data_IF_173704085373
#
_entry.id   IF_173704085373
#
_cell.length_a   1.000
_cell.length_b   1.000
_cell.length_c   1.000
_cell.angle_alpha   90.00
_cell.angle_beta   90.00
_cell.angle_gamma   90.00
#
_symmetry.space_group_name_H-M   'P 1'
#
loop_
_entity.id
_entity.type
_entity.pdbx_description
1 polymer ?
#
# COMPACT_ATOMS: atom_id res chain seq x y z
N UNK A 1 0.88 -7.49 -22.43
CA UNK A 1 1.03 -6.61 -22.03
C UNK A 1 -0.76 -5.91 -21.06
N UNK A 2 -1.80 -6.28 -21.63
CA UNK A 2 -2.89 -5.27 -20.60
C UNK A 2 -3.49 -6.18 -19.44
N UNK A 3 -3.08 -7.69 -19.08
CA UNK A 3 -3.40 -7.91 -17.62
C UNK A 3 -2.03 -7.46 -16.74
N UNK A 4 -0.54 -7.49 -17.63
CA UNK A 4 -0.01 -6.56 -16.33
C UNK A 4 -0.47 -5.11 -16.21
N UNK A 5 -0.53 -4.08 -17.13
CA UNK A 5 -1.26 -2.96 -17.25
C UNK A 5 -2.58 -2.99 -16.57
N UNK A 6 -2.90 -3.98 -16.21
CA UNK A 6 -4.85 -4.08 -15.30
C UNK A 6 -4.14 -4.64 -13.91
N UNK A 7 -2.67 -5.06 -13.56
CA UNK A 7 -2.38 -4.77 -12.37
C UNK A 7 -1.86 -3.41 -11.44
N UNK A 8 -1.63 -2.63 -12.34
CA UNK A 8 -1.69 -1.24 -12.17
C UNK A 8 -2.28 0.00 -12.16
N UNK A 9 -3.99 -0.44 -13.13
CA UNK A 9 -4.88 0.14 -13.24
C UNK A 9 -4.80 1.52 -11.87
N UNK A 10 -5.27 0.92 -10.63
CA UNK A 10 -5.20 1.53 -9.16
C UNK A 10 -4.11 2.82 -9.59
N UNK A 11 -3.00 3.17 -10.35
CA UNK A 11 -2.20 4.29 -10.05
C UNK A 11 -2.10 4.93 -11.64
N UNK A 12 -2.79 4.30 -12.26
CA UNK A 12 -3.35 5.12 -13.86
C UNK A 12 -4.67 6.01 -13.67
N UNK A 13 -4.76 7.19 -14.14
CA UNK A 13 -5.97 7.97 -13.37
C UNK A 13 -6.76 7.79 -15.12
N UNK A 14 -7.68 7.39 -15.02
CA UNK A 14 -8.31 7.19 -16.26
C UNK A 14 -8.19 5.78 -17.25
N UNK A 15 -7.28 4.80 -16.39
CA UNK A 15 -7.28 3.58 -16.88
C UNK A 15 -7.76 3.09 -18.10
N UNK A 16 -9.41 2.55 -17.56
CA UNK A 16 -10.76 2.44 -17.79
C UNK A 16 -10.80 3.64 -19.64
N UNK A 17 -10.83 4.61 -19.88
CA UNK A 17 -10.92 4.86 -20.54
C UNK A 17 -9.90 4.90 -22.05
N UNK A 18 -8.51 5.78 -21.41
CA UNK A 18 -7.53 4.93 -21.80
C UNK A 18 -6.97 3.32 -22.64
N UNK A 19 -7.66 2.35 -21.80
CA UNK A 19 -7.73 1.05 -22.40
C UNK A 19 -8.52 0.56 -23.38
N UNK A 20 -10.11 1.54 -23.68
CA UNK A 20 -11.07 1.05 -24.09
C UNK A 20 -10.70 0.55 -25.78
N UNK A 21 -9.96 1.23 -26.61
CA UNK A 21 -9.44 0.97 -28.29
C UNK A 21 -8.29 -0.78 -27.82
N UNK A 22 -8.03 -0.65 -27.09
CA UNK A 22 -7.07 -2.01 -26.21
C UNK A 22 -8.01 -2.70 -26.19
N UNK A 23 -8.94 -3.05 -25.56
CA UNK A 23 -10.04 -3.91 -24.70
C UNK A 23 -10.61 -4.31 -26.01
N UNK A 24 -11.01 -3.65 -26.91
CA UNK A 24 -12.60 -3.55 -28.63
C UNK A 24 -11.36 -4.61 -29.11
N UNK A 25 -10.29 -4.32 -29.19
CA UNK A 25 -9.44 -5.46 -29.84
C UNK A 25 -9.35 -7.15 -29.51
N UNK A 26 -9.67 -7.09 -28.81
CA UNK A 26 -9.74 -8.20 -27.39
C UNK A 26 -10.71 -9.17 -28.01
N UNK A 27 -11.76 -8.55 -28.84
CA UNK A 27 -13.19 -9.35 -28.84
C UNK A 27 -13.44 -10.19 -30.07
N UNK A 28 -14.36 -11.13 -30.14
CA UNK A 28 -14.06 -12.30 -30.86
C UNK A 28 -14.21 -12.26 -32.82
N UNK A 29 -14.24 -10.88 -32.97
CA UNK A 29 -14.10 -10.41 -34.17
C UNK A 29 -13.59 -9.51 -34.54
N UNK A 30 -12.72 -9.05 -34.34
CA UNK A 30 -11.79 -8.20 -35.38
C UNK A 30 -10.20 -7.38 -34.53
N UNK A 31 -9.18 -8.25 -34.75
CA UNK A 31 -7.96 -7.66 -34.04
C UNK A 31 -7.47 -7.00 -35.21
N UNK A 32 -7.56 -5.52 -34.84
CA UNK A 32 -7.45 -4.75 -35.77
C UNK A 32 -6.52 -3.78 -35.18
N UNK A 33 -5.71 -3.59 -35.51
CA UNK A 33 -4.38 -3.07 -35.09
C UNK A 33 -4.80 -1.11 -35.58
N UNK A 34 -5.60 -0.43 -35.17
CA UNK A 34 -5.91 0.54 -35.30
C UNK A 34 -5.41 1.94 -34.87
N UNK A 35 -4.71 3.90 -35.55
CA UNK A 35 -4.54 4.56 -34.98
C UNK A 35 -4.70 4.47 -33.74
N UNK A 36 -5.76 4.41 -33.33
CA UNK A 36 -6.33 4.94 -31.97
C UNK A 36 -6.12 3.82 -31.09
N UNK A 37 -5.84 2.58 -31.52
CA UNK A 37 -4.84 1.84 -30.51
C UNK A 37 -3.84 1.72 -30.06
N UNK A 38 -3.23 2.48 -31.34
CA UNK A 38 -1.48 2.46 -31.15
C UNK A 38 -1.56 3.67 -30.25
N UNK A 39 -1.99 4.90 -30.32
CA UNK A 39 -1.86 6.02 -29.56
C UNK A 39 -2.53 5.70 -27.82
N UNK A 40 -3.26 4.96 -27.57
CA UNK A 40 -3.92 4.10 -26.61
C UNK A 40 -2.90 3.33 -25.95
N UNK A 41 -2.09 2.93 -26.93
CA UNK A 41 -0.91 2.15 -26.36
C UNK A 41 0.06 2.47 -25.85
N UNK A 42 0.62 3.61 -26.67
CA UNK A 42 1.86 4.66 -26.40
C UNK A 42 1.58 5.44 -25.27
N UNK A 43 0.15 5.92 -25.28
CA UNK A 43 -0.35 6.48 -23.59
C UNK A 43 -0.27 5.80 -22.52
N UNK A 44 -0.79 4.94 -22.44
CA UNK A 44 -0.37 3.94 -21.46
C UNK A 44 0.40 3.50 -21.22
N UNK A 45 1.46 3.23 -22.01
CA UNK A 45 3.30 3.47 -21.53
C UNK A 45 3.91 4.56 -21.26
N UNK A 46 2.94 5.36 -22.10
CA UNK A 46 4.23 7.03 -21.32
C UNK A 46 3.11 7.04 -20.22
N UNK A 47 1.91 6.88 -19.53
CA UNK A 47 1.44 6.88 -18.14
C UNK A 47 2.00 5.65 -17.56
N UNK A 48 2.22 4.38 -17.68
CA UNK A 48 3.05 3.41 -16.88
C UNK A 48 4.47 3.98 -16.50
N UNK A 49 5.18 4.52 -17.64
CA UNK A 49 6.55 5.15 -17.49
C UNK A 49 6.68 6.19 -15.96
N UNK A 50 5.75 7.30 -16.40
CA UNK A 50 5.50 8.42 -15.70
C UNK A 50 4.84 8.42 -14.94
N UNK A 51 3.91 7.62 -14.43
CA UNK A 51 3.07 7.34 -12.74
C UNK A 51 4.02 7.43 -11.96
N UNK A 52 3.95 7.79 -10.78
CA UNK A 52 4.21 7.58 -9.40
C UNK A 52 4.42 6.39 -9.42
N UNK A 53 5.33 5.72 -10.15
CA UNK A 53 5.87 4.01 -10.36
C UNK A 53 6.09 3.40 -9.37
N UNK A 54 5.71 3.28 -7.85
CA UNK A 54 6.06 2.17 -6.66
C UNK A 54 6.73 1.13 -7.86
N UNK A 55 7.84 1.08 -7.59
CA UNK A 55 8.77 0.47 -8.25
C UNK A 55 8.37 -1.21 -8.35
N UNK A 56 8.66 -1.39 -9.32
CA UNK A 56 8.32 -2.66 -9.53
C UNK A 56 8.70 -3.57 -8.86
N UNK A 57 7.88 -5.11 -7.96
CA UNK A 57 8.50 -5.83 -6.88
C UNK A 57 9.58 -6.73 -7.24
N UNK A 58 10.84 -6.56 -6.81
CA UNK A 58 11.24 -7.77 -7.06
C UNK A 58 11.49 -8.96 -6.27
N UNK A 59 10.63 -10.22 -5.91
CA UNK A 59 10.49 -11.01 -4.97
C UNK A 59 12.02 -11.62 -4.67
N UNK A 60 12.63 -11.04 -5.29
CA UNK A 60 14.02 -12.28 -4.88
C UNK A 60 14.81 -10.97 -3.49
N UNK A 61 13.51 -9.67 -3.19
CA UNK A 61 14.87 -9.04 -2.56
C UNK A 61 14.05 -8.90 -1.26
N UNK A 62 13.97 -8.14 0.01
CA UNK A 62 13.76 -8.05 1.29
C UNK A 62 12.70 -7.17 1.04
N UNK A 63 11.01 -7.44 1.67
CA UNK A 63 9.92 -6.35 1.56
C UNK A 63 10.11 -5.89 2.93
N UNK A 64 10.01 -4.10 3.10
CA UNK A 64 9.83 -3.41 4.36
C UNK A 64 8.89 -2.44 4.04
N UNK A 65 7.88 -2.83 5.57
CA UNK A 65 6.69 -1.99 5.46
C UNK A 65 6.97 -1.19 6.69
N UNK A 66 6.83 0.14 6.06
CA UNK A 66 6.63 1.60 6.99
C UNK A 66 5.27 2.02 7.70
N UNK A 67 5.09 1.96 8.52
CA UNK A 67 3.97 2.18 9.17
C UNK A 67 4.22 3.68 9.90
N UNK A 68 3.22 4.14 9.63
CA UNK A 68 2.97 5.18 10.81
C UNK A 68 1.43 5.74 11.07
N UNK A 69 0.83 6.20 12.25
CA UNK A 69 0.17 6.11 12.89
C UNK A 69 -0.44 7.66 13.63
N UNK A 70 -1.57 8.22 12.92
CA UNK A 70 -1.83 9.51 13.27
C UNK A 70 -3.00 9.35 14.61
N UNK A 71 -3.66 10.57 15.09
CA UNK A 71 -4.63 10.31 15.78
C UNK A 71 -5.93 10.00 14.81
N UNK A 72 -6.05 10.39 13.79
CA UNK A 72 -6.98 10.52 12.67
C UNK A 72 -6.78 9.87 11.42
N UNK A 73 -5.81 9.33 11.43
CA UNK A 73 -5.42 8.93 10.13
C UNK A 73 -4.37 7.60 10.22
N UNK A 74 -4.07 6.53 9.31
CA UNK A 74 -3.03 5.72 9.37
C UNK A 74 -2.36 5.94 7.42
N UNK A 75 -0.98 5.41 7.66
CA UNK A 75 -0.27 6.00 6.42
C UNK A 75 0.88 4.63 6.68
N UNK A 76 0.68 3.85 5.68
CA UNK A 76 1.95 2.79 5.36
C UNK A 76 2.57 2.85 3.98
N UNK A 77 4.18 2.32 3.91
CA UNK A 77 4.49 2.00 2.34
C UNK A 77 5.13 1.11 2.62
N UNK A 78 4.69 0.21 1.79
CA UNK A 78 5.67 -0.89 1.41
C UNK A 78 6.92 -0.28 0.48
N UNK A 79 7.84 -0.92 0.82
CA UNK A 79 9.09 -0.48 -0.33
C UNK A 79 9.98 -1.61 -0.76
N UNK A 80 11.19 -1.16 -0.94
CA UNK A 80 12.36 -2.24 -1.68
C UNK A 80 13.35 -1.83 -1.82
N UNK A 81 14.51 -1.72 -1.36
CA UNK A 81 15.92 -0.99 -1.30
C UNK A 81 15.41 0.47 -0.90
N UNK A 82 14.99 1.07 -0.22
CA UNK A 82 14.05 2.34 -0.22
C UNK A 82 13.34 2.76 -1.70
N UNK A 83 13.44 1.97 -2.27
CA UNK A 83 11.48 2.27 -3.33
C UNK A 83 10.71 1.90 -2.54
N UNK A 84 9.66 2.51 -2.92
CA UNK A 84 8.34 2.72 -2.65
C UNK A 84 7.65 1.92 -3.38
N UNK A 85 6.96 0.59 -3.02
CA UNK A 85 6.16 -0.03 -3.90
C UNK A 85 4.81 -0.10 -3.85
N UNK A 86 4.45 0.05 -2.39
CA UNK A 86 2.73 0.41 -2.80
C UNK A 86 2.89 1.69 -1.40
N UNK A 87 1.70 2.12 -1.28
CA UNK A 87 1.30 3.23 -0.64
C UNK A 87 -0.03 3.27 -0.19
N UNK A 88 -0.51 3.20 1.43
CA UNK A 88 -2.02 3.15 1.41
C UNK A 88 -2.05 4.42 2.80
N UNK A 89 -2.83 5.10 2.36
CA UNK A 89 -3.59 6.26 3.60
C UNK A 89 -4.69 6.15 4.11
N UNK A 90 -5.47 5.85 5.22
CA UNK A 90 -6.64 5.72 5.16
C UNK A 90 -7.03 6.35 6.34
N UNK A 91 -8.22 7.20 6.65
CA UNK A 91 -8.65 7.55 8.12
C UNK A 91 -9.62 6.49 8.87
N UNK A 92 -9.21 7.15 10.40
CA UNK A 92 -9.90 5.72 10.82
C UNK A 92 -11.01 6.38 11.44
N UNK A 93 -11.70 5.35 11.50
CA UNK A 93 -13.52 5.39 12.01
C UNK A 93 -13.53 6.01 13.36
N UNK A 94 -14.51 6.45 13.97
CA UNK A 94 -14.62 7.13 15.21
C UNK A 94 -14.56 5.95 16.74
N UNK A 95 -14.88 4.81 16.21
CA UNK A 95 -14.45 3.35 16.94
C UNK A 95 -13.22 3.66 17.17
N UNK A 96 -11.81 3.66 16.16
CA UNK A 96 -10.96 3.01 15.74
C UNK A 96 -10.23 4.51 16.31
N UNK A 97 -10.47 5.50 16.39
CA UNK A 97 -10.27 6.87 17.12
C UNK A 97 -10.41 6.45 18.47
N UNK A 98 -11.22 5.83 18.88
CA UNK A 98 -11.05 5.92 20.39
C UNK A 98 -10.33 4.37 21.20
N UNK A 99 -9.90 3.74 20.08
CA UNK A 99 -8.48 3.17 20.61
C UNK A 99 -6.93 3.52 20.93
N UNK A 100 -6.50 3.13 22.28
CA UNK A 100 -5.45 3.27 22.31
C UNK A 100 -4.25 3.16 20.88
N UNK A 101 -3.36 4.38 21.56
CA UNK A 101 -1.99 3.94 20.38
C UNK A 101 -1.72 2.89 19.95
N UNK A 102 -1.10 2.08 21.02
CA UNK A 102 -1.07 0.93 20.73
C UNK A 102 -1.89 -0.04 20.25
N UNK A 103 -3.18 0.02 20.43
CA UNK A 103 -4.25 -0.83 19.50
C UNK A 103 -4.53 0.24 18.27
N UNK A 104 -4.07 1.02 18.05
CA UNK A 104 -4.40 2.02 16.68
C UNK A 104 -3.06 0.82 15.57
N UNK A 105 -2.22 1.22 16.25
CA UNK A 105 -0.46 0.95 15.31
C UNK A 105 -0.84 -0.65 15.45
N UNK A 106 -1.28 -2.22 16.13
CA UNK A 106 -1.20 -2.96 16.07
C UNK A 106 -2.49 -3.14 15.05
N UNK A 107 -3.90 -2.62 15.04
CA UNK A 107 -4.41 -2.82 13.96
C UNK A 107 -4.13 -2.03 12.48
N UNK A 108 -3.15 -1.29 12.47
CA UNK A 108 -2.99 -0.70 11.29
C UNK A 108 -1.61 -1.94 10.21
N UNK A 109 -0.98 -2.38 11.50
CA UNK A 109 0.16 -3.93 11.12
C UNK A 109 -0.56 -4.69 9.91
N UNK A 110 -2.00 -5.23 11.09
CA UNK A 110 -3.00 -6.41 10.62
C UNK A 110 -3.34 -5.65 9.51
N UNK A 111 -3.50 -5.10 9.42
CA UNK A 111 -4.83 -4.21 7.79
C UNK A 111 -3.96 -4.59 7.15
N UNK A 112 -2.57 -3.59 6.78
CA UNK A 112 -1.58 -3.45 6.10
C UNK A 112 -1.07 -4.74 5.42
N UNK A 113 -0.78 -5.74 6.32
CA UNK A 113 0.16 -7.17 5.81
C UNK A 113 -1.05 -7.95 5.34
N UNK A 114 -2.30 -7.73 5.75
CA UNK A 114 -3.47 -8.78 5.40
C UNK A 114 -3.69 -7.95 3.88
N UNK A 115 -3.45 -6.99 3.62
CA UNK A 115 -3.96 -5.87 2.24
C UNK A 115 -2.46 -6.25 1.68
N UNK A 116 -1.46 -6.46 1.97
CA UNK A 116 -0.51 -6.68 0.65
C UNK A 116 -0.03 -8.25 1.29
N UNK A 117 -1.18 -9.27 1.29
CA UNK A 117 -0.63 -10.46 2.09
C UNK A 117 -0.17 -11.14 0.34
N UNK A 118 -0.30 -10.54 -0.95
CA UNK A 118 -0.40 -11.53 -2.08
C UNK A 118 1.87 -11.04 -2.15
N UNK A 119 2.23 -9.98 -1.51
CA UNK A 119 3.17 -9.52 -1.67
C UNK A 119 4.16 -10.62 -0.58
N UNK A 120 3.40 -10.17 0.52
CA UNK A 120 4.43 -10.76 1.67
C UNK A 120 4.54 -12.13 2.33
N UNK A 121 3.75 -13.38 2.16
CA UNK A 121 3.30 -14.37 2.10
C UNK A 121 4.13 -15.29 1.63
N UNK A 122 4.82 -16.24 3.09
CA UNK A 122 5.83 -16.92 2.55
C UNK A 122 7.15 -15.92 1.84
N UNK A 123 7.09 -15.09 2.77
CA UNK A 123 8.70 -14.09 2.68
C UNK A 123 8.86 -13.48 3.78
N UNK A 124 10.09 -13.29 4.12
CA UNK A 124 10.50 -12.82 5.13
C UNK A 124 10.47 -11.60 5.22
N UNK A 125 9.92 -10.44 5.81
CA UNK A 125 9.61 -8.76 5.89
C UNK A 125 10.31 -8.31 6.68
N UNK A 126 10.10 -7.07 6.87
CA UNK A 126 10.84 -6.06 7.92
C UNK A 126 9.32 -5.57 8.12
N UNK A 127 9.31 -4.91 9.21
CA UNK A 127 8.16 -4.15 10.04
C UNK A 127 8.78 -2.94 10.31
N UNK A 128 8.58 -1.27 9.85
CA UNK A 128 9.33 -0.48 10.66
C UNK A 128 8.28 0.68 11.40
N UNK A 129 8.18 0.71 12.65
CA UNK A 129 7.49 1.44 13.02
C UNK A 129 8.38 2.42 13.99
N UNK A 130 7.57 3.71 14.54
CA UNK A 130 7.65 4.79 14.80
C UNK A 130 7.64 4.71 16.34
N UNK A 131 6.98 3.80 16.84
CA UNK A 131 6.45 3.54 18.33
C UNK A 131 7.26 1.94 19.04
N UNK A 132 8.12 1.85 20.15
CA UNK A 132 8.66 1.07 20.65
C UNK A 132 7.67 -0.07 21.13
N UNK A 133 6.58 0.27 21.30
CA UNK A 133 5.97 -0.67 22.10
C UNK A 133 5.06 -1.84 21.23
N UNK A 134 5.26 -1.32 19.93
CA UNK A 134 5.18 -2.69 18.77
C UNK A 134 6.15 -3.26 18.86
N UNK A 135 7.61 -3.44 19.04
CA UNK A 135 8.83 -4.00 19.36
C UNK A 135 8.26 -5.74 20.15
N UNK A 136 7.68 -5.55 21.77
CA UNK A 136 7.79 -6.43 21.81
C UNK A 136 6.05 -6.97 21.64
N UNK A 137 5.31 -6.33 20.88
CA UNK A 137 4.05 -7.37 20.44
C UNK A 137 4.27 -9.23 20.40
N UNK A 138 5.09 -9.94 20.19
CA UNK A 138 4.87 -10.74 19.85
C UNK A 138 5.49 -12.04 21.57
N UNK A 139 5.69 -10.73 21.92
CA UNK A 139 5.95 -11.24 23.71
C UNK A 139 5.46 -11.12 24.88
N UNK A 140 4.70 -9.86 24.71
CA UNK A 140 3.20 -9.36 25.30
C UNK A 140 2.04 -10.58 25.31
N UNK A 141 1.40 -10.05 27.06
CA UNK A 141 0.50 -11.20 27.29
C UNK A 141 -0.94 -10.47 26.31
N UNK A 142 -1.21 -11.10 25.25
CA UNK A 142 -2.82 -10.97 24.54
C UNK A 142 -3.74 -10.99 25.79
N UNK A 143 -4.12 -9.41 26.30
CA UNK A 143 -5.14 -9.70 27.37
C UNK A 143 -6.57 -9.81 26.62
N UNK A 144 -7.31 -9.06 25.68
CA UNK A 144 -8.17 -8.64 24.55
C UNK A 144 -8.64 -9.94 23.63
N UNK A 145 -9.82 -10.52 23.15
CA UNK A 145 -10.07 -10.93 21.98
C UNK A 145 -9.81 -10.66 20.75
N UNK A 146 -9.99 -9.39 20.55
CA UNK A 146 -9.58 -8.81 19.41
C UNK A 146 -8.14 -8.73 19.14
N UNK A 147 -7.31 -8.56 20.12
CA UNK A 147 -5.44 -8.98 20.07
C UNK A 147 -5.46 -10.19 19.65
N UNK A 148 -5.92 -11.06 20.12
CA UNK A 148 -5.90 -12.53 19.85
C UNK A 148 -6.24 -13.02 18.60
N UNK A 149 -7.15 -12.46 17.89
CA UNK A 149 -8.04 -12.91 16.96
C UNK A 149 -6.59 -11.77 15.39
N UNK A 150 -6.33 -10.92 15.99
CA UNK A 150 -5.54 -10.07 15.35
C UNK A 150 -3.89 -10.83 15.28
N UNK A 151 -3.60 -11.27 16.35
CA UNK A 151 -2.30 -11.53 16.41
C UNK A 151 -2.22 -13.51 15.53
N UNK A 152 -3.48 -14.04 15.64
CA UNK A 152 -4.05 -15.46 15.02
C UNK A 152 -3.47 -14.99 13.52
N UNK A 153 -4.25 -13.79 13.28
CA UNK A 153 -3.99 -13.54 11.26
C UNK A 153 -2.49 -12.80 11.11
N UNK A 154 -1.45 -12.56 12.34
CA UNK A 154 -0.15 -12.29 11.62
C UNK A 154 0.74 -13.51 11.70
N UNK A 155 0.31 -14.47 12.74
CA UNK A 155 1.00 -15.99 12.59
C UNK A 155 1.54 -16.43 11.50
N UNK A 156 0.64 -16.44 10.24
CA UNK A 156 1.18 -16.74 9.30
C UNK A 156 2.04 -16.18 8.46
N UNK A 157 2.64 -15.14 8.31
CA UNK A 157 3.71 -14.30 7.83
C UNK A 157 5.18 -14.70 9.31
N UNK A 158 5.93 -14.35 8.52
CA UNK A 158 7.44 -14.20 9.10
C UNK A 158 7.85 -13.10 8.65
N UNK A 159 7.76 -12.10 9.39
CA UNK A 159 8.07 -10.35 10.17
C UNK A 159 9.37 -10.37 11.40
N UNK A 160 9.91 -9.52 11.29
CA UNK A 160 10.59 -9.07 12.26
C UNK A 160 9.92 -7.33 12.15
N UNK A 161 9.92 -6.79 13.44
CA UNK A 161 9.60 -5.20 13.60
C UNK A 161 11.07 -4.79 14.23
N UNK A 162 11.28 -3.64 13.46
CA UNK A 162 12.27 -2.59 13.79
C UNK A 162 11.92 -1.46 14.29
N UNK A 163 12.39 -0.69 14.98
CA UNK A 163 12.08 0.53 15.64
C UNK A 163 12.81 1.87 14.99
N UNK A 164 11.71 3.05 13.85
CA UNK A 164 12.57 3.62 13.48
C UNK A 164 12.41 4.89 14.32
N UNK A 165 12.94 6.31 14.32
CA UNK A 165 12.41 7.36 14.92
C UNK A 165 11.71 8.12 13.75
N UNK A 166 10.96 8.42 14.37
CA UNK A 166 9.77 8.85 13.90
C UNK A 166 9.92 10.58 12.45
N UNK A 167 11.30 10.54 13.01
CA UNK A 167 12.07 11.30 12.20
C UNK A 167 12.61 11.40 10.72
N UNK A 168 12.61 10.00 10.89
CA UNK A 168 13.35 8.98 9.68
C UNK A 168 12.13 8.57 8.51
N UNK A 169 11.04 8.99 9.22
CA UNK A 169 9.55 8.50 8.30
C UNK A 169 8.21 9.31 7.67
N UNK A 170 9.26 10.14 7.02
CA UNK A 170 8.79 11.53 6.25
C UNK A 170 7.64 11.13 5.47
N UNK A 171 7.81 9.60 4.59
CA UNK A 171 6.33 9.32 3.69
C UNK A 171 5.72 8.92 4.51
N UNK A 172 5.63 8.06 4.99
CA UNK A 172 4.40 7.66 6.63
C UNK A 172 3.96 8.76 7.32
N UNK A 173 4.56 9.22 7.68
CA UNK A 173 4.15 10.52 8.52
C UNK A 173 3.61 11.59 7.98
N UNK A 174 3.56 11.72 6.51
CA UNK A 174 2.48 12.45 5.45
C UNK A 174 1.64 11.80 5.29
N UNK A 175 1.37 11.05 5.04
CA UNK A 175 0.32 9.85 4.89
C UNK A 175 -0.83 9.55 5.64
N UNK A 176 -0.52 9.58 7.33
CA UNK A 176 -0.95 9.70 8.13
C UNK A 176 -1.70 10.65 8.06
N UNK A 177 -1.22 11.94 8.38
CA UNK A 177 -1.51 13.60 8.30
C UNK A 177 -2.54 14.27 7.30
N UNK A 178 -2.25 13.51 6.59
CA UNK A 178 -3.29 13.71 5.67
C UNK A 178 -5.28 13.73 5.67
N UNK A 179 -5.10 13.34 6.89
CA UNK A 179 -6.46 13.19 7.37
C UNK A 179 -6.82 14.16 7.97
N UNK A 180 -6.00 14.99 8.64
CA UNK A 180 -6.03 16.25 9.61
C UNK A 180 -6.09 17.41 8.49
N UNK A 181 -5.83 17.41 7.30
CA UNK A 181 -6.45 18.54 6.37
C UNK A 181 -7.36 18.58 5.52
N UNK A 182 -8.26 19.30 6.05
CA UNK A 182 -9.33 20.16 5.33
C UNK A 182 -8.54 20.87 4.30
N UNK A 183 -8.77 20.76 3.21
CA UNK A 183 -7.93 21.59 2.09
C UNK A 183 -6.59 21.99 1.97
N UNK A 184 -6.20 20.75 0.60
CA UNK A 184 -5.35 20.74 -0.10
C UNK A 184 -5.71 19.89 -1.25
N UNK A 185 -6.87 20.24 -2.08
CA UNK A 185 -7.30 19.54 -3.07
C UNK A 185 -5.63 19.51 -4.11
N UNK A 186 -5.30 18.51 -4.29
CA UNK A 186 -4.16 18.23 -5.17
C UNK A 186 -5.07 18.29 -6.77
N UNK A 187 -5.90 19.34 -6.88
CA UNK A 187 -5.69 19.30 -8.51
C UNK A 187 -4.65 19.13 -9.18
N UNK A 188 -3.99 18.28 -9.53
CA UNK A 188 -3.13 18.05 -10.51
C UNK A 188 -3.61 18.53 -12.19
N UNK A 189 -3.46 19.27 -13.05
CA UNK A 189 -4.16 19.58 -14.05
C UNK A 189 -3.96 18.43 -14.83
#
# INVERSE_FOLDING_TARGET
>A
FLGLAGYYRRFLKGYGSTTKPLTNMLKKEGFCWSLEANEAFQSLKTKLVHAPVLALPDFTKTFMVEVDVSGFGIGAVLMQEMHPIAVISRVLNQQQQSLSTYEKELLVVVFVVQKWRHYLLNRRFIIRTDHMSLKYMLEQRLTTTCQKKWYVKLMEFDFSIEYKQGKDNIVADALSRLGTTNCCAIQVH
#
